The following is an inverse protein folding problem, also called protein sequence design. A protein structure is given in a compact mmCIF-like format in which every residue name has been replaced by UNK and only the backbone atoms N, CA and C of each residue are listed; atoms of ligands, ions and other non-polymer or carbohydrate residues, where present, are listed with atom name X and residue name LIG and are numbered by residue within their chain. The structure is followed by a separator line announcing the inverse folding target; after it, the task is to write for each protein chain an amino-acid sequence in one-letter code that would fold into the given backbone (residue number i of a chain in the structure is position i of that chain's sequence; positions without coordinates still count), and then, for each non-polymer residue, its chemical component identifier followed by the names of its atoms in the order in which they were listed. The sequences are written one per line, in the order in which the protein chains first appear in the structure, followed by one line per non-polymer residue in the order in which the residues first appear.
data_IF_023450427654
#
_entry.id   IF_023450427654
#
_cell.length_a   1.000
_cell.length_b   1.000
_cell.length_c   1.000
_cell.angle_alpha   90.00
_cell.angle_beta   90.00
_cell.angle_gamma   90.00
#
_symmetry.space_group_name_H-M   'P 1'
#
loop_
_entity.id
_entity.type
_entity.pdbx_description
1 polymer ?
#
# COMPACT_ATOMS: atom_id res chain seq x y z
N UNK A 1 45.66 -55.54 19.83
CA UNK A 1 45.97 -54.26 20.03
C UNK A 1 44.73 -54.03 18.88
N UNK A 2 44.05 -52.98 19.71
CA UNK A 2 42.42 -52.69 19.57
C UNK A 2 42.55 -50.97 18.17
N UNK A 3 41.79 -51.28 17.39
CA UNK A 3 40.92 -49.81 16.64
C UNK A 3 42.04 -48.90 16.32
N UNK A 4 41.59 -48.21 15.17
CA UNK A 4 40.70 -47.77 14.73
C UNK A 4 40.30 -47.53 12.96
N UNK A 5 39.14 -47.91 12.58
CA UNK A 5 39.19 -47.40 11.09
C UNK A 5 38.75 -46.22 11.22
N UNK A 6 38.78 -44.95 10.84
CA UNK A 6 38.32 -43.71 10.75
C UNK A 6 37.14 -43.58 9.82
N UNK A 7 36.35 -43.43 10.13
CA UNK A 7 34.72 -43.22 8.93
C UNK A 7 35.24 -41.72 9.11
N UNK A 8 36.02 -40.91 8.41
CA UNK A 8 34.78 -39.31 7.77
C UNK A 8 33.95 -39.52 7.82
N UNK A 9 32.95 -39.57 8.33
CA UNK A 9 31.28 -39.02 7.99
C UNK A 9 31.25 -37.76 7.53
N UNK A 10 32.06 -37.23 6.57
CA UNK A 10 31.24 -36.03 5.58
C UNK A 10 29.87 -36.11 5.73
N UNK A 11 29.12 -34.84 6.99
CA UNK A 11 28.13 -34.52 7.32
C UNK A 11 28.40 -33.10 6.40
N UNK A 12 27.52 -33.56 5.06
CA UNK A 12 26.74 -32.84 4.45
C UNK A 12 25.75 -32.34 4.67
N UNK A 13 25.89 -30.80 5.47
CA UNK A 13 25.16 -30.01 5.58
C UNK A 13 24.51 -29.60 4.85
N UNK A 14 23.20 -30.18 4.54
CA UNK A 14 22.18 -30.13 3.65
C UNK A 14 21.62 -28.62 4.26
N UNK A 15 22.03 -27.72 3.55
CA UNK A 15 21.06 -26.16 3.83
C UNK A 15 19.92 -26.21 3.05
N UNK A 16 19.33 -26.70 3.96
CA UNK A 16 17.75 -26.25 3.20
C UNK A 16 17.66 -25.32 3.40
N UNK A 17 17.73 -24.78 1.63
CA UNK A 17 17.35 -23.17 0.65
C UNK A 17 15.49 -23.08 1.53
N UNK A 18 15.43 -22.39 1.91
CA UNK A 18 13.82 -22.26 1.86
C UNK A 18 13.53 -21.78 0.64
N UNK A 19 12.89 -22.53 0.44
CA UNK A 19 12.29 -21.73 -1.36
C UNK A 19 11.03 -21.61 -1.06
N UNK A 20 10.35 -20.36 -1.33
CA UNK A 20 9.06 -20.18 -1.63
C UNK A 20 8.11 -20.74 -2.48
N UNK A 21 7.11 -21.68 -2.24
CA UNK A 21 6.21 -22.30 -3.07
C UNK A 21 5.06 -21.67 -3.42
N UNK A 22 4.81 -21.09 -4.92
CA UNK A 22 3.86 -20.36 -5.46
C UNK A 22 2.50 -20.50 -4.87
N UNK A 23 1.70 -19.77 -4.91
CA UNK A 23 0.53 -19.75 -3.84
C UNK A 23 -0.76 -19.39 -5.06
N UNK A 24 -0.31 -18.07 -5.55
CA UNK A 24 -1.22 -17.43 -6.31
C UNK A 24 -0.88 -16.78 -6.94
N UNK A 25 -1.56 -16.20 -8.37
CA UNK A 25 -1.16 -14.77 -9.37
C UNK A 25 -2.77 -14.19 -9.67
N UNK A 26 -2.81 -12.56 -9.68
CA UNK A 26 -3.52 -11.84 -9.18
C UNK A 26 -3.31 -11.44 -10.99
N UNK A 27 -3.86 -11.54 -12.14
CA UNK A 27 -3.60 -11.02 -13.68
C UNK A 27 -4.77 -11.17 -14.41
N UNK A 28 -4.68 -10.52 -15.24
CA UNK A 28 -5.34 -10.46 -16.41
C UNK A 28 -7.41 -10.45 -15.84
N UNK A 29 -7.83 -11.09 -16.75
CA UNK A 29 -9.44 -10.93 -16.44
C UNK A 29 -9.75 -11.35 -15.22
N UNK A 30 -9.05 -12.43 -14.68
CA UNK A 30 -9.45 -12.59 -13.40
C UNK A 30 -8.52 -11.69 -12.29
N UNK A 31 -8.08 -10.81 -12.20
CA UNK A 31 -7.40 -9.83 -11.17
C UNK A 31 -8.51 -9.68 -10.17
N UNK A 32 -9.53 -8.82 -10.50
CA UNK A 32 -10.47 -8.30 -9.88
C UNK A 32 -11.28 -9.70 -8.91
N UNK A 33 -10.84 -10.58 -9.30
CA UNK A 33 -11.90 -11.70 -8.90
C UNK A 33 -11.95 -12.24 -7.19
N UNK A 34 -10.88 -11.64 -6.82
CA UNK A 34 -10.48 -12.41 -4.93
C UNK A 34 -10.10 -10.81 -4.79
N UNK A 35 -10.85 -9.53 -4.98
CA UNK A 35 -10.55 -8.26 -4.20
C UNK A 35 -12.02 -7.87 -4.02
N UNK A 36 -11.92 -6.68 -3.29
CA UNK A 36 -13.18 -5.71 -2.50
C UNK A 36 -13.04 -4.33 -2.89
N UNK A 37 -13.87 -3.74 -3.14
CA UNK A 37 -13.61 -2.34 -3.53
C UNK A 37 -14.11 -1.84 -2.45
N UNK A 38 -13.32 -0.67 -1.94
CA UNK A 38 -13.85 0.17 -0.49
C UNK A 38 -15.09 0.57 -0.45
N UNK A 39 -15.53 1.94 -1.66
CA UNK A 39 -16.62 2.16 -1.76
C UNK A 39 -17.35 3.38 -0.77
N UNK A 40 -16.51 3.98 -0.17
CA UNK A 40 -16.26 5.62 0.45
C UNK A 40 -15.00 6.37 0.46
N UNK A 41 -15.79 7.48 0.71
CA UNK A 41 -14.70 8.52 1.18
C UNK A 41 -13.49 8.30 2.28
N UNK A 42 -12.72 8.91 1.48
CA UNK A 42 -10.98 8.69 2.06
C UNK A 42 -11.16 8.53 3.83
N UNK A 43 -11.04 7.84 4.53
CA UNK A 43 -11.50 8.14 6.15
C UNK A 43 -10.32 7.67 6.72
N UNK A 44 -9.08 7.29 6.56
CA UNK A 44 -7.89 6.82 6.73
C UNK A 44 -6.57 8.09 7.05
N UNK A 45 -6.58 8.88 5.70
CA UNK A 45 -5.71 9.62 5.25
C UNK A 45 -6.22 11.01 5.13
N UNK A 46 -7.43 11.03 4.98
CA UNK A 46 -8.07 12.57 5.05
C UNK A 46 -8.25 13.11 3.26
N UNK A 47 -7.58 11.90 2.11
CA UNK A 47 -7.86 12.28 0.63
C UNK A 47 -8.86 12.92 0.06
N UNK A 48 -8.58 13.75 -0.67
CA UNK A 48 -9.66 14.20 -1.65
C UNK A 48 -10.60 13.29 -2.75
N UNK A 49 -10.84 12.10 -2.27
CA UNK A 49 -11.47 11.65 -3.48
C UNK A 49 -12.25 10.43 -1.92
N UNK A 50 -13.25 9.91 -3.36
CA UNK A 50 -14.56 9.01 -3.30
C UNK A 50 -13.53 7.94 -3.57
N UNK A 51 -13.65 6.67 -3.31
CA UNK A 51 -13.65 5.51 -3.22
C UNK A 51 -14.50 4.61 -4.42
N UNK A 52 -14.20 4.37 -5.58
CA UNK A 52 -15.81 3.80 -5.80
C UNK A 52 -15.48 2.25 -5.32
N UNK A 53 -17.11 1.98 -5.36
CA UNK A 53 -17.64 0.79 -5.46
C UNK A 53 -17.40 -0.24 -6.82
N UNK A 54 -17.39 -1.63 -6.68
CA UNK A 54 -17.03 -2.37 -8.10
C UNK A 54 -17.81 -1.91 -9.23
N UNK A 55 -19.24 -1.44 -8.70
CA UNK A 55 -20.36 -0.77 -9.76
C UNK A 55 -19.74 0.05 -10.21
N UNK A 56 -19.24 1.18 -9.76
CA UNK A 56 -18.77 2.54 -10.23
C UNK A 56 -17.66 2.15 -10.93
N UNK A 57 -16.43 1.42 -10.50
CA UNK A 57 -14.94 1.13 -10.97
C UNK A 57 -15.10 0.44 -12.37
N UNK A 58 -16.11 -0.64 -12.34
CA UNK A 58 -15.84 -1.31 -13.63
C UNK A 58 -17.25 -0.52 -14.79
N UNK A 59 -17.64 0.43 -14.48
CA UNK A 59 -18.87 1.50 -15.48
C UNK A 59 -18.17 1.64 -16.80
N UNK A 60 -18.51 1.29 -17.38
CA UNK A 60 -17.79 0.80 -19.30
C UNK A 60 -18.34 2.75 -19.70
N UNK A 61 -18.83 3.72 -19.46
CA UNK A 61 -18.90 4.84 -19.63
C UNK A 61 -17.66 5.86 -19.27
N UNK A 62 -17.05 5.06 -17.92
CA UNK A 62 -16.19 5.82 -17.27
C UNK A 62 -15.31 4.53 -16.53
N UNK A 63 -14.83 3.89 -16.81
CA UNK A 63 -13.73 2.83 -15.82
C UNK A 63 -12.86 3.38 -15.15
N UNK A 64 -13.02 2.84 -14.29
CA UNK A 64 -11.76 3.32 -13.24
C UNK A 64 -10.89 1.83 -13.20
N UNK A 65 -11.40 0.92 -13.41
CA UNK A 65 -10.47 -0.61 -13.61
C UNK A 65 -10.84 -1.24 -14.83
N UNK A 66 -9.88 -1.63 -15.45
CA UNK A 66 -10.16 -2.23 -16.47
C UNK A 66 -8.59 -3.50 -16.98
N UNK A 67 -8.69 -4.00 -17.92
CA UNK A 67 -7.63 -5.05 -18.44
C UNK A 67 -7.67 -4.46 -19.76
N UNK A 68 -6.21 -4.24 -20.40
CA UNK A 68 -5.88 -3.15 -21.48
C UNK A 68 -5.89 -4.76 -22.43
N UNK A 69 -5.14 -4.32 -24.02
CA UNK A 69 -4.90 -5.49 -24.68
C UNK A 69 -3.91 -6.16 -24.42
N UNK A 70 -2.68 -6.01 -23.71
CA UNK A 70 -1.78 -6.78 -23.17
C UNK A 70 -1.65 -7.33 -22.30
N UNK A 71 -3.39 -7.47 -21.78
CA UNK A 71 -3.67 -8.60 -20.40
C UNK A 71 -2.81 -7.82 -19.06
N UNK A 72 -2.69 -6.63 -19.03
CA UNK A 72 -2.48 -5.96 -18.05
C UNK A 72 -3.71 -5.05 -17.35
N UNK A 73 -3.51 -4.98 -15.75
CA UNK A 73 -4.61 -4.89 -15.16
C UNK A 73 -4.20 -3.14 -15.03
N UNK A 74 -5.55 -2.52 -15.47
CA UNK A 74 -5.71 -1.24 -15.39
C UNK A 74 -6.10 -0.47 -13.88
N UNK A 75 -5.53 0.66 -12.88
CA UNK A 75 -6.44 1.21 -11.82
C UNK A 75 -6.38 2.77 -12.11
N UNK A 76 -6.78 3.51 -12.12
CA UNK A 76 -6.83 4.94 -12.47
C UNK A 76 -7.77 5.75 -11.54
N UNK A 77 -7.42 6.59 -11.30
CA UNK A 77 -8.07 8.24 -10.69
C UNK A 77 -9.52 8.52 -12.10
N UNK A 78 -10.14 8.84 -11.72
CA UNK A 78 -10.74 9.61 -12.59
C UNK A 78 -10.57 10.80 -13.68
N UNK A 79 -10.15 10.30 -14.49
CA UNK A 79 -9.69 11.52 -15.76
C UNK A 79 -10.52 12.01 -16.90
N UNK A 80 -11.87 11.64 -16.77
CA UNK A 80 -13.03 11.99 -17.62
C UNK A 80 -13.82 13.39 -16.94
N UNK A 81 -13.95 13.16 -15.34
CA UNK A 81 -14.76 14.24 -14.82
C UNK A 81 -14.65 15.53 -14.77
N UNK A 82 -15.49 16.53 -14.47
CA UNK A 82 -15.30 18.25 -13.95
C UNK A 82 -15.45 18.28 -12.71
N UNK A 83 -14.57 18.15 -11.38
CA UNK A 83 -15.11 18.10 -10.19
C UNK A 83 -15.40 19.62 -9.70
N UNK A 84 -16.51 19.80 -9.35
CA UNK A 84 -17.08 21.09 -8.54
C UNK A 84 -16.73 21.51 -7.42
N UNK A 85 -16.05 22.53 -6.99
CA UNK A 85 -15.76 23.18 -5.53
C UNK A 85 -16.61 22.26 -4.24
N UNK A 86 -15.72 21.82 -3.66
CA UNK A 86 -16.30 20.60 -2.18
C UNK A 86 -16.64 19.28 -2.39
N UNK A 87 -16.87 19.27 -3.51
CA UNK A 87 -16.81 17.71 -4.23
C UNK A 87 -15.42 16.84 -4.45
N UNK A 88 -15.27 15.96 -4.17
CA UNK A 88 -14.07 14.94 -4.02
C UNK A 88 -13.91 14.02 -5.28
N UNK A 89 -12.55 14.11 -6.08
CA UNK A 89 -12.37 13.08 -6.98
C UNK A 89 -12.63 11.68 -6.73
N UNK A 90 -13.35 10.96 -8.28
CA UNK A 90 -13.74 9.73 -7.81
C UNK A 90 -12.19 8.84 -7.63
N UNK A 91 -11.71 7.72 -7.12
CA UNK A 91 -10.76 7.08 -7.46
C UNK A 91 -11.12 5.22 -6.89
N UNK A 92 -9.91 4.61 -6.95
CA UNK A 92 -10.07 3.20 -6.06
C UNK A 92 -9.18 3.03 -5.46
N UNK A 93 -9.95 2.18 -4.10
CA UNK A 93 -9.14 1.14 -3.25
C UNK A 93 -9.51 -0.14 -3.38
N UNK A 94 -8.83 -0.57 -3.51
CA UNK A 94 -8.92 -2.46 -3.61
C UNK A 94 -8.30 -3.40 -2.21
N UNK A 95 -9.12 -4.29 -1.60
CA UNK A 95 -8.26 -4.82 -0.77
C UNK A 95 -8.57 -6.61 -0.90
N UNK A 96 -6.91 -7.20 -1.16
CA UNK A 96 -7.60 -8.27 -0.86
C UNK A 96 -8.27 -9.40 -0.26
N UNK A 97 -9.39 -10.41 -0.56
CA UNK A 97 -9.57 -11.50 -0.04
C UNK A 97 -8.57 -12.31 0.40
N UNK A 98 -7.98 -12.47 -0.27
CA UNK A 98 -6.49 -13.83 0.21
C UNK A 98 -6.00 -12.62 1.55
N UNK A 99 -5.00 -13.51 2.63
CA UNK A 99 -4.51 -12.82 3.61
C UNK A 99 -3.34 -13.32 3.71
N UNK A 100 -1.77 -13.01 4.06
CA UNK A 100 -0.76 -13.61 3.30
C UNK A 100 0.24 -13.61 5.15
N UNK A 101 0.48 -14.33 5.18
CA UNK A 101 1.18 -14.38 6.88
C UNK A 101 2.45 -14.62 6.51
N UNK A 102 3.32 -14.91 7.99
CA UNK A 102 4.70 -14.81 7.64
C UNK A 102 5.24 -16.26 7.22
N UNK A 103 6.59 -16.06 6.11
CA UNK A 103 6.72 -16.66 5.71
C UNK A 103 5.53 -16.63 3.88
N UNK A 104 5.96 -15.26 3.53
CA UNK A 104 5.69 -15.15 2.91
C UNK A 104 6.27 -14.10 1.68
N UNK A 105 6.81 -14.87 0.32
CA UNK A 105 7.19 -13.84 -0.83
C UNK A 105 5.91 -13.38 -1.70
N UNK A 106 5.99 -12.00 -1.67
CA UNK A 106 5.20 -11.04 -2.63
C UNK A 106 6.12 -10.83 -3.73
N UNK A 107 6.17 -11.24 -5.06
CA UNK A 107 6.36 -10.38 -6.20
C UNK A 107 5.09 -9.39 -7.10
N UNK A 108 5.32 -8.31 -7.62
CA UNK A 108 4.68 -7.16 -7.87
C UNK A 108 5.09 -6.77 -9.27
N UNK A 109 4.94 -7.12 -10.61
CA UNK A 109 5.28 -6.30 -11.67
C UNK A 109 4.27 -5.39 -11.86
N UNK A 110 4.91 -4.08 -12.15
CA UNK A 110 4.50 -3.14 -12.63
C UNK A 110 4.91 -2.34 -14.25
N UNK A 111 3.98 -1.77 -14.70
CA UNK A 111 4.50 -1.54 -16.15
C UNK A 111 4.56 0.03 -16.36
N UNK A 112 3.75 0.73 -15.13
CA UNK A 112 2.76 1.95 -14.93
C UNK A 112 2.70 2.03 -13.59
N UNK A 113 3.27 3.17 -12.75
CA UNK A 113 2.13 3.68 -11.70
C UNK A 113 2.29 4.77 -11.54
N UNK A 114 1.24 5.55 -10.58
CA UNK A 114 0.46 6.46 -10.79
C UNK A 114 1.64 7.69 -10.10
N UNK A 115 1.49 9.26 -10.92
CA UNK A 115 2.19 10.35 -10.09
C UNK A 115 1.37 11.27 -10.80
N UNK A 116 2.39 12.75 -10.34
CA UNK A 116 1.80 13.81 -10.40
C UNK A 116 1.55 14.73 -9.37
N UNK A 117 1.10 16.17 -9.46
CA UNK A 117 0.80 16.77 -7.85
C UNK A 117 -0.23 16.27 -7.78
N UNK A 118 -0.68 16.19 -6.47
CA UNK A 118 -2.22 15.71 -5.68
C UNK A 118 -1.85 13.84 -5.78
N UNK A 119 -1.42 13.20 -6.34
CA UNK A 119 -1.13 12.30 -6.52
C UNK A 119 -0.48 11.61 -4.79
N UNK A 120 -1.41 10.11 -4.40
CA UNK A 120 -0.50 9.28 -3.26
C UNK A 120 -1.30 8.46 -3.88
N UNK A 121 -0.07 7.16 -4.39
CA UNK A 121 -0.58 6.11 -4.97
C UNK A 121 0.22 4.73 -3.52
N UNK A 122 -0.55 3.90 -3.49
CA UNK A 122 -0.12 3.16 -2.29
C UNK A 122 -0.29 1.86 -3.28
N UNK A 123 0.95 0.68 -2.41
CA UNK A 123 0.88 -0.43 -2.70
C UNK A 123 1.51 -1.50 -1.67
N UNK A 124 0.39 -1.63 -0.40
CA UNK A 124 0.95 -2.32 0.52
C UNK A 124 0.37 -2.94 1.54
N UNK A 125 0.43 -4.04 2.41
CA UNK A 125 0.08 -5.43 3.15
C UNK A 125 -0.36 -4.47 4.60
N UNK A 126 -1.59 -4.68 4.62
CA UNK A 126 -2.33 -4.49 6.39
C UNK A 126 -2.48 -5.55 7.36
N UNK A 127 -2.11 -5.82 8.36
CA UNK A 127 -2.97 -6.63 8.85
C UNK A 127 -3.93 -6.20 9.41
N UNK A 128 -4.98 -7.14 10.63
CA UNK A 128 -6.45 -6.77 11.09
C UNK A 128 -6.06 -5.84 12.25
N UNK A 129 -6.69 -4.64 12.31
CA UNK A 129 -7.22 -3.92 13.46
C UNK A 129 -5.68 -3.04 13.55
N UNK A 130 -5.61 -2.20 12.47
CA UNK A 130 -4.22 -1.32 12.24
C UNK A 130 -4.00 -0.30 13.99
N UNK A 131 -2.78 -0.03 13.96
CA UNK A 131 -1.65 -0.86 13.62
C UNK A 131 -1.45 -1.58 14.60
N UNK A 132 -2.15 -2.58 14.93
CA UNK A 132 -1.77 -3.50 16.16
C UNK A 132 -1.34 -4.87 15.70
N UNK A 133 -1.26 -5.30 14.20
CA UNK A 133 -1.10 -6.24 13.25
C UNK A 133 0.01 -5.81 12.13
N UNK A 134 0.06 -4.23 12.41
CA UNK A 134 1.29 -4.15 11.44
C UNK A 134 0.92 -3.23 10.21
N UNK A 135 1.26 -2.55 9.29
CA UNK A 135 1.63 -2.30 7.91
C UNK A 135 2.75 -2.43 7.13
N UNK A 136 3.05 -2.31 6.14
CA UNK A 136 4.22 -3.00 4.99
C UNK A 136 3.85 -1.83 3.91
N UNK A 137 4.23 -0.75 3.69
CA UNK A 137 4.65 -0.18 2.13
C UNK A 137 4.94 -0.09 1.76
N UNK A 138 5.10 -0.80 0.49
CA UNK A 138 5.58 -1.69 -0.82
C UNK A 138 5.89 -1.06 -1.40
N UNK A 139 5.04 0.00 -1.48
CA UNK A 139 5.28 0.72 -3.15
C UNK A 139 4.67 2.25 -2.50
N UNK A 140 4.77 3.33 -1.71
CA UNK A 140 4.69 4.77 -1.34
C UNK A 140 5.05 5.88 -1.84
N UNK A 141 4.55 6.95 -2.06
CA UNK A 141 5.08 8.34 -2.90
C UNK A 141 4.07 8.78 -3.11
N UNK A 142 4.37 10.24 -3.05
CA UNK A 142 3.43 11.57 -3.23
C UNK A 142 3.68 12.51 -4.55
N UNK A 143 2.94 12.87 -5.11
CA UNK A 143 3.55 14.31 -6.01
C UNK A 143 4.05 13.80 -7.01
N UNK A 144 5.15 14.71 -7.38
CA UNK A 144 6.32 14.05 -8.28
C UNK A 144 7.66 13.70 -8.02
N UNK A 145 7.29 13.22 -6.94
CA UNK A 145 8.57 12.16 -6.26
C UNK A 145 9.07 11.33 -7.72
N UNK A 146 10.45 10.79 -7.13
CA UNK A 146 11.02 10.18 -8.18
C UNK A 146 12.21 8.42 -7.21
N UNK A 147 11.49 8.85 -6.35
CA UNK A 147 12.38 7.45 -5.14
C UNK A 147 10.97 6.94 -4.16
N UNK A 148 10.85 5.77 -4.47
CA UNK A 148 9.80 5.34 -3.47
C UNK A 148 10.29 5.28 -2.05
N UNK A 149 9.34 5.20 -1.34
CA UNK A 149 9.32 4.99 -0.05
C UNK A 149 9.09 3.74 0.51
N UNK A 150 9.80 2.84 1.62
CA UNK A 150 9.00 1.54 1.59
C UNK A 150 9.36 1.98 3.48
N UNK A 151 7.77 1.75 4.03
CA UNK A 151 7.87 1.97 5.34
C UNK A 151 6.86 0.85 5.84
N UNK A 152 7.09 0.75 6.90
CA UNK A 152 6.82 -0.27 8.65
C UNK A 152 6.57 0.56 8.91
N UNK A 153 4.97 0.25 9.78
CA UNK A 153 3.68 0.87 10.80
C UNK A 153 3.63 0.34 11.88
N UNK A 154 3.57 -0.23 13.18
CA UNK A 154 3.57 -0.82 14.27
C UNK A 154 3.59 0.06 15.37
N UNK A 155 3.25 -0.89 16.24
CA UNK A 155 2.79 -0.58 18.14
C UNK A 155 4.08 -0.67 18.51
N UNK A 156 4.24 0.27 19.38
CA UNK A 156 5.81 0.79 20.74
C UNK A 156 6.36 -0.83 20.39
N UNK A 157 7.81 -0.42 20.07
CA UNK A 157 8.58 -1.22 20.23
C UNK A 157 9.50 -2.10 19.57
N UNK A 158 9.25 -1.67 17.93
CA UNK A 158 9.53 -2.48 16.69
C UNK A 158 10.52 -0.57 16.41
N UNK A 159 11.96 -1.19 16.01
CA UNK A 159 13.18 -0.56 15.64
C UNK A 159 13.67 -1.05 14.86
N UNK A 160 14.26 -0.85 13.65
CA UNK A 160 15.11 -0.82 12.62
C UNK A 160 16.51 -0.10 13.00
N UNK A 161 17.58 -1.18 12.96
CA UNK A 161 19.30 -0.62 13.52
C UNK A 161 19.56 0.44 12.66
N UNK A 162 20.19 1.36 12.80
CA UNK A 162 21.29 2.18 12.32
C UNK A 162 22.02 1.72 11.32
N UNK A 163 22.66 0.30 11.36
CA UNK A 163 23.90 0.17 10.58
C UNK A 163 23.15 -1.45 10.00
N UNK A 164 22.58 -1.24 8.69
CA UNK A 164 22.04 -2.28 7.92
C UNK A 164 22.37 -2.32 6.49
N UNK A 165 22.90 -3.91 5.53
CA UNK A 165 22.99 -4.11 4.90
C UNK A 165 21.47 -4.03 3.68
N UNK A 166 21.57 -2.31 3.28
CA UNK A 166 20.65 -2.08 2.20
C UNK A 166 21.05 -1.73 1.30
N UNK A 167 20.62 -1.37 -0.01
CA UNK A 167 21.10 -0.17 -1.13
C UNK A 167 20.22 1.37 -0.74
N UNK A 168 19.15 1.21 -0.11
CA UNK A 168 18.59 2.93 0.22
C UNK A 168 19.09 3.27 1.65
N UNK A 169 18.37 4.08 1.19
CA UNK A 169 18.98 5.13 2.86
C UNK A 169 17.76 5.19 3.89
N UNK A 170 17.91 4.90 5.02
CA UNK A 170 17.04 5.03 5.85
C UNK A 170 16.82 6.40 7.03
N UNK A 171 15.61 6.74 6.88
CA UNK A 171 15.00 7.95 6.57
C UNK A 171 14.79 7.98 8.65
N UNK A 172 13.97 7.01 9.21
CA UNK A 172 13.83 7.04 10.67
C UNK A 172 13.83 5.73 11.06
N UNK A 173 14.18 5.45 11.91
CA UNK A 173 14.50 3.68 12.63
C UNK A 173 12.96 3.35 13.29
N UNK A 174 12.29 4.29 13.72
CA UNK A 174 11.00 3.98 14.55
C UNK A 174 9.49 3.50 13.95
N UNK A 175 9.18 2.38 14.06
CA UNK A 175 8.63 1.98 13.39
C UNK A 175 6.65 2.42 14.21
N UNK A 176 7.37 3.15 15.30
CA UNK A 176 5.87 3.30 15.94
C UNK A 176 6.53 5.25 15.91
N UNK A 177 6.55 5.89 14.83
CA UNK A 177 6.69 7.24 14.86
C UNK A 177 5.36 7.59 14.59
N UNK A 178 5.07 8.69 15.74
CA UNK A 178 3.82 9.13 15.65
C UNK A 178 2.76 8.75 15.91
N UNK A 179 3.00 7.42 16.79
CA UNK A 179 1.77 6.73 16.81
C UNK A 179 2.14 5.71 15.74
N UNK A 180 2.29 5.63 14.93
CA UNK A 180 2.86 4.52 13.59
C UNK A 180 2.15 5.61 12.42
N UNK A 181 1.84 6.50 12.57
CA UNK A 181 1.43 7.82 11.47
C UNK A 181 2.42 7.71 10.35
N UNK A 182 4.10 7.80 11.19
CA UNK A 182 5.18 8.21 10.53
C UNK A 182 5.48 6.71 10.19
N UNK A 183 5.73 5.94 11.09
CA UNK A 183 6.29 4.45 11.31
C UNK A 183 7.68 4.73 10.89
N UNK A 184 8.47 3.63 10.33
CA UNK A 184 9.94 3.74 10.03
C UNK A 184 10.05 3.36 8.11
N UNK A 185 10.90 4.67 7.76
CA UNK A 185 11.21 4.83 6.66
C UNK A 185 12.48 4.18 5.84
N UNK A 186 12.69 3.38 4.45
CA UNK A 186 13.98 3.77 4.23
C UNK A 186 13.48 3.96 2.34
N UNK A 187 14.07 5.25 1.82
CA UNK A 187 14.17 5.58 1.11
C UNK A 187 14.72 4.80 -0.39
N UNK A 188 14.56 4.23 -1.95
CA UNK A 188 14.91 3.75 -2.45
C UNK A 188 16.35 4.91 -3.34
N UNK A 189 17.15 4.57 -3.61
CA UNK A 189 18.05 5.33 -4.07
C UNK A 189 17.95 6.20 -5.67
N UNK A 190 18.30 7.11 -5.31
CA UNK A 190 18.08 8.73 -6.67
C UNK A 190 18.51 8.12 -7.73
N UNK A 191 19.75 6.98 -8.06
CA UNK A 191 20.40 6.57 -9.23
C UNK A 191 19.85 5.55 -10.07
N UNK A 192 18.40 4.83 -8.74
CA UNK A 192 17.58 3.54 -9.81
C UNK A 192 16.02 3.90 -9.79
N UNK A 193 15.79 4.79 -10.48
CA UNK A 193 14.43 5.58 -10.82
C UNK A 193 13.48 4.31 -10.04
N UNK A 194 12.77 4.34 -9.05
CA UNK A 194 11.54 3.69 -8.34
C UNK A 194 10.37 4.22 -8.62
N UNK A 195 10.11 5.07 -8.52
CA UNK A 195 9.06 5.90 -8.17
C UNK A 195 8.71 6.96 -9.23
N UNK A 196 7.59 7.22 -9.82
CA UNK A 196 7.16 8.42 -10.51
C UNK A 196 7.52 8.33 -12.17
N UNK A 197 7.39 9.55 -13.04
CA UNK A 197 7.83 9.46 -14.09
C UNK A 197 8.96 8.88 -14.80
N UNK A 198 10.17 8.56 -14.11
CA UNK A 198 11.08 8.05 -14.34
C UNK A 198 10.91 6.63 -14.65
N UNK A 199 10.47 5.65 -13.32
CA UNK A 199 9.98 5.08 -13.32
C UNK A 199 8.70 4.32 -14.80
N UNK A 200 7.98 5.22 -14.59
CA UNK A 200 7.29 4.90 -15.83
C UNK A 200 7.71 5.08 -17.08
N UNK A 201 9.04 6.18 -17.68
CA UNK A 201 9.58 5.97 -18.77
C UNK A 201 10.55 5.03 -19.00
N UNK A 202 10.73 4.50 -18.54
CA UNK A 202 11.85 3.26 -18.11
C UNK A 202 10.99 1.67 -18.04
N UNK A 203 9.23 1.65 -18.65
CA UNK A 203 9.19 0.56 -18.49
C UNK A 203 8.81 -0.17 -17.36
N UNK A 204 8.92 0.67 -15.87
CA UNK A 204 8.38 0.56 -14.62
C UNK A 204 9.56 -0.94 -14.22
N UNK A 205 9.00 -1.88 -13.67
CA UNK A 205 9.72 -2.92 -13.27
C UNK A 205 9.01 -3.33 -12.06
N UNK A 206 9.96 -4.48 -11.18
CA UNK A 206 9.37 -5.34 -10.49
C UNK A 206 9.62 -5.35 -9.30
N UNK A 207 9.06 -5.61 -8.31
CA UNK A 207 9.10 -5.50 -6.72
C UNK A 207 9.16 -6.60 -6.16
N UNK A 208 9.84 -7.28 -5.24
CA UNK A 208 9.67 -8.58 -4.73
C UNK A 208 9.91 -8.12 -2.64
N UNK A 209 9.03 -8.20 -2.29
CA UNK A 209 8.69 -8.34 -0.71
C UNK A 209 8.56 -9.54 -0.04
N UNK A 210 9.65 -9.82 0.97
CA UNK A 210 9.84 -10.74 1.99
C UNK A 210 9.39 -10.60 3.04
N UNK A 211 8.25 -10.99 3.80
CA UNK A 211 7.90 -10.82 4.80
C UNK A 211 7.83 -12.25 5.11
N UNK A 212 9.00 -12.21 6.81
CA UNK A 212 9.80 -13.92 7.31
C UNK A 212 9.90 -13.29 8.32
N UNK A 213 9.89 -14.65 9.40
CA UNK A 213 10.38 -14.41 10.73
C UNK A 213 11.79 -13.96 10.81
N UNK A 214 12.70 -13.47 10.19
CA UNK A 214 14.21 -13.14 9.94
C UNK A 214 13.93 -11.79 9.72
N UNK A 215 12.76 -11.62 9.33
CA UNK A 215 12.76 -10.01 8.80
C UNK A 215 11.40 -9.15 7.62
N UNK A 216 11.80 -7.99 7.66
CA UNK A 216 10.69 -7.70 6.05
C UNK A 216 12.27 -7.26 5.30
N UNK A 217 12.09 -7.42 3.96
CA UNK A 217 13.19 -7.33 2.91
C UNK A 217 12.23 -6.96 1.31
N UNK A 218 12.98 -5.75 1.24
CA UNK A 218 12.04 -5.50 0.08
C UNK A 218 13.29 -5.06 -1.19
N UNK A 219 13.17 -5.61 -2.52
CA UNK A 219 13.97 -5.49 -3.82
C UNK A 219 13.05 -4.81 -4.78
N UNK A 220 13.98 -4.20 -5.49
CA UNK A 220 13.38 -3.75 -6.83
C UNK A 220 14.59 -3.39 -7.78
N UNK A 221 13.83 -3.64 -8.99
CA UNK A 221 14.66 -3.97 -10.25
C UNK A 221 13.64 -3.11 -11.15
N UNK A 222 14.77 -2.19 -11.89
CA UNK A 222 14.02 -1.70 -13.39
C UNK A 222 13.94 -2.66 -14.37
N UNK A 223 13.07 -2.57 -15.35
CA UNK A 223 12.38 -3.23 -16.60
C UNK A 223 13.81 -4.25 -16.97
N UNK A 224 14.77 -3.45 -17.34
CA UNK A 224 16.17 -3.64 -17.95
C UNK A 224 16.57 -4.80 -17.07
N UNK A 225 17.01 -4.37 -16.07
CA UNK A 225 17.27 -5.33 -15.23
C UNK A 225 16.54 -6.53 -14.22
N UNK A 226 15.65 -7.09 -14.57
CA UNK A 226 14.66 -7.81 -13.60
C UNK A 226 15.10 -9.37 -14.25
N UNK A 227 15.45 -10.12 -12.99
CA UNK A 227 15.87 -11.38 -13.01
C UNK A 227 14.74 -12.26 -13.99
N UNK A 228 14.97 -13.37 -14.85
CA UNK A 228 14.65 -13.62 -15.94
C UNK A 228 13.44 -14.43 -15.09
N UNK A 229 13.68 -15.42 -14.02
CA UNK A 229 12.71 -16.05 -12.61
C UNK A 229 11.51 -14.98 -12.14
N UNK A 230 11.48 -13.78 -12.45
CA UNK A 230 10.56 -13.12 -12.31
C UNK A 230 10.33 -12.37 -13.45
N UNK A 231 9.80 -12.65 -14.45
CA UNK A 231 9.48 -11.91 -15.71
C UNK A 231 7.94 -12.45 -15.50
N UNK A 232 7.13 -11.71 -16.62
CA UNK A 232 5.85 -12.06 -16.67
C UNK A 232 5.27 -13.05 -17.10
N UNK A 233 6.36 -13.61 -18.33
CA UNK A 233 6.24 -15.05 -18.99
C UNK A 233 7.05 -16.00 -18.10
N UNK A 234 7.42 -16.24 -17.10
CA UNK A 234 7.77 -16.75 -16.21
C UNK A 234 7.56 -17.36 -14.70
N UNK A 235 6.79 -18.28 -14.11
CA UNK A 235 5.74 -18.38 -13.12
C UNK A 235 6.76 -19.93 -12.59
N UNK A 236 8.27 -19.41 -11.86
CA UNK A 236 8.65 -20.76 -11.26
C UNK A 236 7.57 -21.73 -10.39
N UNK A 237 7.85 -22.71 -9.96
CA UNK A 237 7.21 -23.30 -8.91
C UNK A 237 7.62 -22.98 -7.23
N UNK A 238 8.99 -22.38 -7.47
CA UNK A 238 9.35 -22.46 -6.52
C UNK A 238 10.54 -21.07 -6.28
N UNK A 239 10.47 -20.34 -5.67
CA UNK A 239 11.41 -18.88 -5.79
C UNK A 239 12.43 -18.83 -4.27
N UNK A 240 13.50 -18.41 -4.79
CA UNK A 240 14.54 -18.68 -3.68
C UNK A 240 15.27 -17.49 -3.77
N UNK A 241 14.97 -16.30 -2.52
CA UNK A 241 15.57 -15.18 -2.52
C UNK A 241 16.60 -14.86 -2.34
N UNK A 242 17.77 -16.02 -1.70
CA UNK A 242 18.86 -15.37 -1.79
C UNK A 242 19.37 -15.61 -3.24
N UNK A 243 19.09 -15.27 -4.31
CA UNK A 243 19.28 -15.06 -5.41
C UNK A 243 19.20 -13.28 -5.86
N UNK A 244 18.37 -12.85 -4.94
CA UNK A 244 17.70 -11.39 -5.30
C UNK A 244 19.07 -10.84 -5.12
N UNK A 245 20.20 -10.60 -4.30
CA UNK A 245 21.38 -9.93 -4.26
C UNK A 245 20.71 -9.27 -2.73
N UNK A 246 21.68 -8.09 -2.37
CA UNK A 246 21.09 -7.08 -1.53
C UNK A 246 19.85 -6.01 -1.44
N UNK A 247 18.90 -6.19 -0.80
CA UNK A 247 17.54 -5.08 -0.84
C UNK A 247 17.88 -3.78 -0.96
N UNK A 248 16.42 -3.19 -1.44
CA UNK A 248 16.39 -1.79 -0.90
C UNK A 248 16.55 -1.51 0.15
N UNK A 249 15.24 -2.31 0.52
CA UNK A 249 15.32 -1.60 2.20
C UNK A 249 15.19 -3.06 2.71
N UNK A 250 15.75 -3.44 4.30
CA UNK A 250 16.01 -4.37 4.90
C UNK A 250 15.10 -3.89 6.56
N UNK A 251 14.07 -4.83 6.94
CA UNK A 251 13.71 -4.11 8.31
C UNK A 251 13.96 -5.86 9.11
N UNK A 252 15.40 -5.99 9.61
CA UNK A 252 16.02 -7.35 10.10
C UNK A 252 15.06 -7.32 11.87
N UNK A 253 14.68 -8.55 12.11
CA UNK A 253 14.11 -9.04 12.70
C UNK A 253 14.76 -8.66 14.57
N UNK A 254 15.88 -7.89 14.50
CA UNK A 254 16.93 -8.25 15.45
C UNK A 254 16.75 -6.94 16.64
N UNK A 255 15.53 -5.71 16.27
CA UNK A 255 14.91 -4.85 16.92
C UNK A 255 13.84 -4.96 16.57
N UNK A 256 13.53 -5.88 16.10
CA UNK A 256 11.85 -5.85 15.86
C UNK A 256 11.39 -7.23 15.53
N UNK A 257 10.38 -7.62 16.56
CA UNK A 257 10.04 -9.13 16.77
C UNK A 257 8.94 -9.10 15.70
N UNK A 258 9.08 -9.77 14.32
CA UNK A 258 7.92 -9.99 13.51
C UNK A 258 7.02 -10.42 13.62
N UNK A 259 6.68 -11.66 14.62
CA UNK A 259 5.95 -11.98 15.21
C UNK A 259 5.02 -11.97 16.02
N UNK A 260 5.57 -10.92 16.64
CA UNK A 260 4.63 -9.98 17.74
C UNK A 260 4.26 -8.64 16.98
N UNK A 261 4.75 -8.18 15.57
CA UNK A 261 3.90 -6.93 15.69
C UNK A 261 3.25 -7.09 14.06
N UNK A 262 3.44 -8.27 13.39
CA UNK A 262 2.82 -8.40 12.05
C UNK A 262 1.81 -9.32 12.33
N UNK A 263 0.50 -9.56 11.83
CA UNK A 263 -0.24 -10.65 11.85
C UNK A 263 -0.58 -10.87 10.42
N UNK A 264 -1.32 -11.81 10.25
CA UNK A 264 -1.74 -12.18 8.26
C UNK A 264 -2.02 -11.07 8.03
N UNK A 265 -1.62 -10.73 7.00
CA UNK A 265 -1.71 -9.24 5.90
C UNK A 265 -2.70 -9.20 5.07
N UNK A 266 -3.73 -8.52 4.97
CA UNK A 266 -4.29 -8.10 3.54
C UNK A 266 -3.41 -7.20 2.24
N UNK A 267 -3.28 -7.43 1.48
CA UNK A 267 -2.70 -6.67 0.51
C UNK A 267 -3.63 -5.70 -0.42
N UNK A 268 -3.34 -4.53 0.15
CA UNK A 268 -4.16 -2.92 -0.41
C UNK A 268 -3.45 -2.48 -1.65
N UNK A 269 -4.56 -1.81 -2.75
CA UNK A 269 -3.97 -0.66 -3.61
C UNK A 269 -4.65 0.31 -3.82
N UNK A 270 -4.38 1.44 -3.55
CA UNK A 270 -5.05 2.66 -4.13
C UNK A 270 -4.06 3.54 -4.55
N UNK A 271 -5.41 4.59 -4.69
CA UNK A 271 -4.48 5.94 -5.29
C UNK A 271 -5.42 7.09 -4.75
N UNK A 272 -4.91 7.68 -3.90
CA UNK A 272 -5.86 8.81 -2.69
C UNK A 272 -4.99 10.05 -3.42
N UNK A 273 -5.75 10.82 -3.13
CA UNK A 273 -5.31 12.57 -3.66
C UNK A 273 -5.37 13.40 -2.03
N UNK A 274 -4.34 14.48 -2.78
CA UNK A 274 -3.72 15.11 -1.46
C UNK A 274 -3.61 14.18 -0.04
N UNK A 275 -4.93 14.87 0.97
CA UNK A 275 -4.42 14.24 1.84
C UNK A 275 -3.47 14.57 2.95
N UNK A 276 -3.51 14.03 4.05
CA UNK A 276 -2.50 13.87 4.79
C UNK A 276 -0.69 14.20 4.82
N UNK A 277 -0.34 13.15 3.44
CA UNK A 277 1.22 13.43 2.98
C UNK A 277 1.01 14.28 1.60
N UNK A 278 0.32 13.98 0.55
CA UNK A 278 0.74 14.52 -0.61
C UNK A 278 -0.13 16.15 -0.63
N UNK A 279 -1.13 16.45 0.31
CA UNK A 279 -1.79 17.50 0.78
C UNK A 279 -0.93 18.31 1.49
N UNK A 280 -0.15 18.06 2.33
CA UNK A 280 0.57 18.55 3.52
C UNK A 280 1.37 19.94 2.99
N UNK A 281 1.09 21.19 2.87
CA UNK A 281 1.73 22.23 2.39
C UNK A 281 3.32 22.50 2.01
N UNK A 282 3.76 21.90 3.00
CA UNK A 282 4.98 21.56 3.11
C UNK A 282 5.94 20.34 1.73
N UNK A 283 4.91 19.68 1.93
CA UNK A 283 5.25 18.36 0.77
C UNK A 283 4.97 18.60 -0.29
N UNK A 284 3.21 18.79 -0.70
CA UNK A 284 3.13 19.50 -1.98
C UNK A 284 4.12 20.83 -2.28
N UNK A 285 4.59 21.45 -1.27
CA UNK A 285 5.48 22.50 -2.73
C UNK A 285 6.92 21.77 -2.71
N UNK A 286 7.07 20.96 -2.23
CA UNK A 286 8.75 20.25 -2.81
C UNK A 286 9.10 19.96 -3.84
N UNK A 287 7.71 19.50 -4.87
CA UNK A 287 7.51 19.34 -6.08
C UNK A 287 6.22 19.85 -6.91
N UNK A 288 5.35 20.22 -6.54
CA UNK A 288 4.46 20.97 -6.57
C UNK A 288 4.12 22.52 -6.63
N UNK A 289 5.54 23.21 -5.84
CA UNK A 289 4.53 24.72 -5.79
C UNK A 289 4.22 25.35 -6.94
N UNK A 290 4.32 24.99 -7.87
CA UNK A 290 4.49 25.95 -9.13
C UNK A 290 3.27 25.53 -10.13
N UNK A 291 2.40 24.30 -9.51
CA UNK A 291 1.31 23.62 -10.00
C UNK A 291 0.16 24.76 -10.07
N UNK A 292 -0.25 24.99 -11.15
CA UNK A 292 -1.57 26.55 -11.62
C UNK A 292 -2.37 25.81 -10.89
N UNK A 293 -3.30 26.80 -10.93
CA UNK A 293 -5.10 26.46 -10.67
C UNK A 293 -5.22 25.70 -11.85
N UNK A 294 -6.09 24.47 -11.16
CA UNK A 294 -6.81 23.45 -12.58
C UNK A 294 -8.22 24.02 -12.89
N UNK A 295 -8.70 25.35 -12.23
CA UNK A 295 -10.11 25.95 -12.52
C UNK A 295 -9.95 27.27 -12.22
N UNK A 296 -10.07 28.38 -13.13
CA UNK A 296 -10.31 29.87 -13.05
C UNK A 296 -10.85 30.68 -11.83
N UNK A 297 -12.26 29.77 -10.99
CA UNK A 297 -13.00 30.73 -10.56
C UNK A 297 -12.65 29.63 -9.06
N UNK A 298 -11.63 29.66 -8.48
CA UNK A 298 -11.35 28.81 -7.12
C UNK A 298 -11.58 30.05 -5.99
N UNK A 299 -12.34 29.88 -4.93
CA UNK A 299 -12.08 31.06 -3.43
C UNK A 299 -10.86 31.64 -3.30
N UNK A 300 -10.13 32.62 -2.67
CA UNK A 300 -9.08 32.81 -2.43
C UNK A 300 -8.62 31.52 -1.49
N UNK A 301 -7.05 31.23 -1.73
CA UNK A 301 -6.83 30.53 -0.08
C UNK A 301 -6.45 30.87 0.84
N UNK A 302 -6.90 30.65 1.77
CA UNK A 302 -6.36 30.94 3.10
C UNK A 302 -4.98 30.78 3.91
N UNK A 303 -4.67 32.03 4.27
CA UNK A 303 -2.81 31.71 4.56
C UNK A 303 -2.83 30.77 5.12
N UNK A 304 -1.75 29.62 4.79
CA UNK A 304 -1.00 28.23 5.72
C UNK A 304 -2.30 27.43 5.07
N UNK A 305 -3.34 27.38 3.94
CA UNK A 305 -3.88 26.42 3.31
C UNK A 305 -3.17 25.49 2.54
N UNK A 306 -2.90 24.77 2.37
CA UNK A 306 -2.36 23.79 0.80
C UNK A 306 -2.62 24.15 -0.05
N UNK A 307 -2.40 24.34 -1.19
CA UNK A 307 -2.85 24.32 -2.51
C UNK A 307 -3.26 23.22 -3.32
N UNK A 308 -2.94 22.14 -2.60
CA UNK A 308 -3.35 20.80 -3.13
C UNK A 308 -4.47 20.54 -3.80
N UNK A 309 -5.90 20.62 -3.02
CA UNK A 309 -7.27 20.23 -3.64
C UNK A 309 -7.32 21.13 -4.47
N UNK A 310 -7.15 22.57 -3.96
CA UNK A 310 -7.68 23.90 -5.46
C UNK A 310 -7.47 23.77 -6.61
N UNK A 311 -5.68 23.34 -6.65
CA UNK A 311 -5.23 23.20 -8.05
C UNK A 311 -5.14 21.83 -8.49
N UNK A 312 -5.40 21.07 -8.06
CA UNK A 312 -5.67 19.76 -8.60
C UNK A 312 -6.92 19.41 -8.54
N UNK A 313 -7.53 19.43 -7.61
CA UNK A 313 -8.93 18.30 -7.52
C UNK A 313 -9.79 18.89 -8.13
N UNK A 314 -10.40 19.97 -7.60
CA UNK A 314 -11.23 20.96 -8.71
C UNK A 314 -10.56 20.83 -9.91
N UNK A 315 -11.97 20.75 -10.93
CA UNK A 315 -11.34 21.34 -12.19
C UNK A 315 -12.32 19.64 -13.40
N UNK A 316 -11.03 19.67 -14.18
CA UNK A 316 -11.36 18.32 -15.24
C UNK A 316 -10.57 17.91 -14.75
N UNK A 317 -10.56 16.48 -15.41
CA UNK A 317 -9.61 15.17 -15.01
C UNK A 317 -8.40 15.29 -15.77
N UNK A 318 -8.85 15.33 -17.05
CA UNK A 318 -7.58 15.43 -18.01
C UNK A 318 -7.13 16.91 -18.06
N UNK A 319 -5.96 17.20 -18.34
CA UNK A 319 -4.78 15.99 -18.70
C UNK A 319 -4.36 16.05 -17.06
N UNK A 320 -4.92 16.76 -16.44
CA UNK A 320 -4.39 16.47 -14.84
C UNK A 320 -4.06 15.44 -14.32
N UNK A 321 -4.80 14.10 -14.81
CA UNK A 321 -5.00 12.43 -14.10
C UNK A 321 -4.24 11.95 -15.30
N UNK A 322 -4.05 12.08 -16.55
CA UNK A 322 -4.37 10.95 -17.47
C UNK A 322 -2.70 9.96 -17.04
N UNK A 323 -1.71 10.87 -16.23
CA UNK A 323 -0.66 9.60 -15.58
C UNK A 323 -1.15 8.70 -14.01
N UNK A 324 -2.66 9.48 -13.51
CA UNK A 324 -2.18 8.64 -12.32
C UNK A 324 -3.26 7.35 -12.44
N UNK A 325 -2.38 6.56 -12.83
CA UNK A 325 -2.71 4.85 -12.84
C UNK A 325 -1.68 4.28 -12.81
N UNK A 326 -1.88 2.93 -11.85
CA UNK A 326 -1.45 1.52 -11.82
C UNK A 326 -1.86 1.35 -13.61
N UNK A 327 -0.44 0.21 -13.81
CA UNK A 327 -0.68 -0.78 -15.04
C UNK A 327 0.08 -1.90 -14.30
N UNK A 328 -0.25 -2.92 -13.92
CA UNK A 328 0.11 -4.06 -13.33
C UNK A 328 0.11 -5.80 -14.49
N UNK A 329 0.86 -5.95 -14.88
CA UNK A 329 1.52 -6.89 -15.59
C UNK A 329 0.93 -8.32 -14.77
N UNK A 330 1.12 -8.68 -13.62
CA UNK A 330 0.71 -9.33 -12.19
C UNK A 330 0.86 -9.11 -10.87
N UNK A 331 0.42 -9.56 -10.14
CA UNK A 331 1.20 -9.71 -8.37
C UNK A 331 1.03 -11.39 -8.51
N UNK A 332 2.17 -11.82 -7.96
CA UNK A 332 2.21 -13.39 -7.19
C UNK A 332 2.64 -13.28 -5.47
N UNK A 333 1.77 -14.19 -5.14
CA UNK A 333 2.13 -14.88 -3.84
C UNK A 333 3.24 -16.29 -3.99
N UNK A 334 4.01 -16.46 -2.73
CA UNK A 334 5.20 -17.93 -2.83
C UNK A 334 5.55 -17.97 -0.76
N UNK A 335 5.12 -19.14 -0.98
CA UNK A 335 4.97 -19.27 0.56
C UNK A 335 5.79 -20.51 0.99
N UNK A 336 6.27 -20.55 2.00
CA UNK A 336 7.51 -21.80 2.05
C UNK A 336 6.69 -22.75 2.99
N UNK A 337 5.71 -23.38 2.62
CA UNK A 337 4.58 -24.36 2.59
C UNK A 337 3.90 -24.70 4.44
N UNK A 338 3.00 -24.26 4.06
CA UNK A 338 1.44 -24.92 5.44
C UNK A 338 1.23 -23.60 6.25
N UNK A 339 1.12 -22.35 5.49
CA UNK A 339 0.36 -21.19 5.69
C UNK A 339 -1.08 -21.36 4.99
N UNK A 340 -1.86 -21.83 5.84
CA UNK A 340 -3.36 -22.34 5.12
C UNK A 340 -3.78 -20.60 4.88
N UNK A 341 -3.91 -20.18 3.62
CA UNK A 341 -4.78 -18.88 3.43
C UNK A 341 -6.21 -19.35 4.16
N UNK A 342 -6.20 -18.38 5.03
CA UNK A 342 -8.24 -18.54 5.87
C UNK A 342 -8.85 -18.18 4.66
N UNK A 343 -9.41 -18.26 3.86
CA UNK A 343 -10.65 -17.42 3.08
C UNK A 343 -11.82 -17.14 4.23
N UNK A 344 -11.10 -15.67 4.45
CA UNK A 344 -12.76 -15.30 5.52
C UNK A 344 -13.96 -15.27 4.70
N UNK A 345 -14.86 -16.50 5.15
CA UNK A 345 -16.46 -16.84 4.99
C UNK A 345 -16.43 -15.40 5.51
N UNK A 346 -17.30 -14.66 4.61
CA UNK A 346 -18.69 -13.64 4.69
C UNK A 346 -19.28 -14.25 5.57
N UNK A 347 -19.83 -13.52 6.42
CA UNK A 347 -20.91 -13.73 7.61
C UNK A 347 -22.26 -13.23 7.23
N UNK A 348 -22.96 -13.75 6.60
CA UNK A 348 -23.95 -13.15 5.90
C UNK A 348 -25.21 -13.48 7.35
N UNK A 349 -25.59 -12.27 8.04
CA UNK A 349 -26.33 -12.23 8.80
C UNK A 349 -27.96 -12.02 8.39
N UNK A 350 -28.05 -13.20 7.77
CA UNK A 350 -29.53 -13.72 7.39
C UNK A 350 -30.23 -13.72 8.78
N UNK A 351 -30.98 -13.42 9.40
CA UNK A 351 -31.91 -13.66 10.46
C UNK A 351 -32.57 -14.90 10.25
N UNK A 352 -32.56 -15.89 10.59
CA UNK A 352 -33.95 -16.96 10.12
C UNK A 352 -34.75 -17.03 11.67
N UNK A 353 -36.01 -16.20 12.24
CA UNK A 353 -36.58 -16.72 13.21
C UNK A 353 -37.59 -17.91 12.91
N UNK A 354 -37.38 -18.76 13.50
CA UNK A 354 -38.07 -20.60 13.60
C UNK A 354 -39.43 -19.93 14.28
N UNK A 355 -40.41 -19.87 13.42
CA UNK A 355 -41.61 -19.93 13.58
C UNK A 355 -42.45 -21.91 14.61
N UNK A 356 -42.86 -21.13 15.69
CA UNK A 356 -44.20 -22.19 16.37
C UNK A 356 -44.33 -21.66 17.52
N UNK A 357 -45.24 -21.71 18.51
CA UNK A 357 -46.68 -21.85 17.86
C UNK A 357 -47.96 -21.25 19.50
N UNK A 358 -48.54 -20.84 18.86
CA UNK A 358 -50.26 -20.43 19.86
C UNK A 358 -50.31 -20.10 21.13
N UNK A 359 -50.69 -19.06 21.22
CA UNK A 359 -51.58 -18.83 22.59
C UNK A 359 -52.09 -17.09 22.91
N UNK A 360 -53.40 -17.16 22.41
CA UNK A 360 -54.41 -16.05 23.07
C UNK A 360 -54.35 -14.70 23.16
N UNK A 361 -55.14 -13.95 23.45
CA UNK A 361 -55.78 -12.62 23.32
C UNK A 361 -55.66 -11.73 24.75
N UNK A 362 -55.76 -10.73 25.08
CA UNK A 362 -56.18 -9.25 24.58
C UNK A 362 -55.90 -7.85 24.99
N UNK A 363 -56.22 -6.86 24.24
CA UNK A 363 -56.41 -5.63 24.69
C UNK A 363 -55.84 -4.91 26.04
N UNK A 364 -55.37 -3.52 25.38
CA UNK A 364 -55.00 -2.41 25.68
C UNK A 364 -54.09 -0.76 25.38
N UNK A 365 -54.81 0.07 25.37
CA UNK A 365 -54.28 0.79 24.43
C UNK A 365 -52.72 1.78 25.05
N UNK A 366 -52.89 2.93 24.28
CA UNK A 366 -52.30 4.29 24.35
C UNK A 366 -50.51 4.74 24.62
N UNK A 367 -50.30 4.85 23.64
CA UNK A 367 -49.20 6.35 23.37
C UNK A 367 -47.95 5.80 24.28
N UNK A 368 -47.15 6.16 23.55
CA UNK A 368 -45.86 7.64 23.52
C UNK A 368 -44.73 7.03 22.97
N UNK A 369 -44.70 8.26 21.57
CA UNK A 369 -43.16 8.64 21.21
C UNK A 369 -41.90 8.76 22.32
N UNK A 370 -40.80 7.92 22.06
CA UNK A 370 -39.50 8.60 22.37
C UNK A 370 -38.73 8.32 21.81
N UNK A 371 -37.89 8.79 20.76
CA UNK A 371 -36.57 8.59 20.54
C UNK A 371 -35.65 8.56 21.34
N UNK A 372 -34.51 6.68 21.47
CA UNK A 372 -33.73 7.25 21.90
C UNK A 372 -32.25 7.60 21.17
N UNK A 373 -31.87 8.38 21.72
CA UNK A 373 -30.36 8.93 21.01
C UNK A 373 -29.54 7.61 21.23
N UNK A 374 -29.01 7.35 19.97
CA UNK A 374 -27.47 6.75 20.28
C UNK A 374 -26.07 7.67 20.60
N UNK A 375 -25.64 6.92 21.01
CA UNK A 375 -24.05 7.86 21.92
C UNK A 375 -22.88 7.76 20.67
N UNK A 376 -23.32 8.27 20.11
CA UNK A 376 -21.43 8.63 19.20
C UNK A 376 -20.82 9.40 20.18
N UNK A 377 -19.68 8.49 20.39
CA UNK A 377 -18.60 9.03 21.27
C UNK A 377 -17.66 9.92 20.38
N UNK A 378 -16.51 11.30 20.33
CA UNK A 378 -15.96 11.48 19.43
C UNK A 378 -14.93 11.25 20.17
N UNK A 379 -14.37 10.75 18.62
CA UNK A 379 -12.49 10.83 18.38
C UNK A 379 -11.47 11.85 18.59
N UNK A 380 -10.94 12.05 19.34
CA UNK A 380 -10.13 13.74 19.59
C UNK A 380 -9.69 14.22 18.10
N UNK A 381 -10.37 15.43 17.76
CA UNK A 381 -9.34 16.26 16.42
C UNK A 381 -7.98 16.57 17.48
N UNK A 382 -6.90 15.96 16.76
CA UNK A 382 -5.49 16.48 17.42
C UNK A 382 -5.31 17.48 16.29
N UNK A 383 -4.68 18.55 16.92
CA UNK A 383 -4.08 19.83 16.28
C UNK A 383 -2.82 19.51 16.02
N UNK A 384 -2.31 19.51 14.70
CA UNK A 384 -0.60 19.45 14.40
C UNK A 384 -0.46 20.26 14.36
N UNK A 385 0.42 20.23 15.21
CA UNK A 385 2.04 21.11 15.75
C UNK A 385 3.03 21.52 14.41
N UNK A 386 3.09 22.16 14.04
CA UNK A 386 4.24 22.83 12.79
C UNK A 386 5.26 22.46 13.61
N UNK A 387 5.93 21.23 12.98
CA UNK A 387 7.55 21.15 13.06
C UNK A 387 8.65 21.59 11.99
N UNK A 388 9.30 22.45 11.44
CA UNK A 388 9.64 22.67 10.23
C UNK A 388 11.24 21.77 10.45
N UNK A 389 11.17 21.43 9.17
CA UNK A 389 13.19 20.44 9.06
C UNK A 389 13.76 21.74 8.45
N UNK A 390 14.98 21.63 9.05
CA UNK A 390 15.88 22.48 8.79
C UNK A 390 16.74 21.74 7.91
N UNK A 391 16.83 22.17 6.91
CA UNK A 391 18.03 21.65 5.74
C UNK A 391 19.06 21.97 6.58
N UNK A 392 20.20 20.85 6.49
CA UNK A 392 21.37 21.02 6.73
C UNK A 392 22.16 21.04 5.52
N UNK A 393 22.55 22.18 4.69
CA UNK A 393 23.58 22.58 3.54
C UNK A 393 24.91 22.52 4.42
N UNK A 394 25.44 21.54 3.91
CA UNK A 394 26.88 21.68 3.93
C UNK A 394 27.69 22.03 2.80
N UNK A 395 28.05 23.36 2.78
CA UNK A 395 28.59 23.38 1.43
C UNK A 395 30.78 23.59 2.14
N UNK A 396 31.07 22.88 1.54
CA UNK A 396 32.88 22.55 1.40
C UNK A 396 33.07 24.02 0.64
N UNK A 397 34.04 24.68 1.71
CA UNK A 397 35.00 25.43 0.65
C UNK A 397 36.03 24.95 0.37
N UNK A 398 36.57 24.94 -1.12
CA UNK A 398 37.73 25.24 -1.57
C UNK A 398 38.48 26.59 -1.61
N UNK A 399 39.11 27.20 -1.86
CA UNK A 399 39.98 28.01 -2.03
C UNK A 399 39.57 29.85 -1.43
#
# INVERSE_FOLDING_TARGET
MRALLSLLASLLLLRTVSAYNFVREYSGSSFFDRWTFFGSFDNLTNGDVNFADKATAFNTSNPLVMVNSAQNVVIKVDNASTVLPTLKRTSVRIDSTDQYGIGTLLITDIAHMPFGCSVWPAIFTRGQNWPTHGEIDIIEGWNQETQNLMSLHTLDGCNVPNTINQLGTLQSGNCNDQNATVGCGVMAPATNPSFGQDFNNNGGGVWATQFDETGIFIWFWNRSSVPSTLQKNTQPKTLDPSTFGTPVASFPNTTCNIGQFFGPQTLSLDITLCGDAAGNAAVYAETCANEPPNSMNLPPLAPGQSPCYPNNVVGPGSPRYDEAFFEIPFMRAYTLAAVSTSTGAATNSAGATGTSGSGSQASGGGSTGSSAASLVEPFPVLLSFLVVFAGAIFGQWLI
#
